data_IF_433406297044
#
_entry.id   IF_433406297044
#
_cell.length_a   1.000
_cell.length_b   1.000
_cell.length_c   1.000
_cell.angle_alpha   90.00
_cell.angle_beta   90.00
_cell.angle_gamma   90.00
#
_symmetry.space_group_name_H-M   'P 1'
#
loop_
_entity.id
_entity.type
_entity.pdbx_description
1 polymer ?
#
# COMPACT_ATOMS: atom_id res chain seq x y z
N UNK A 1 7.74 -0.96 12.71
CA UNK A 1 8.95 -1.11 11.88
C UNK A 1 10.16 -0.52 12.45
N UNK A 2 11.23 -0.80 12.71
CA UNK A 2 12.62 0.19 12.86
C UNK A 2 13.02 0.62 11.77
N UNK A 3 12.98 2.15 12.34
CA UNK A 3 13.23 3.40 11.66
C UNK A 3 14.70 4.14 11.44
N UNK A 4 15.98 2.48 11.38
CA UNK A 4 17.57 3.14 11.63
C UNK A 4 17.92 4.28 10.79
N UNK A 5 17.61 3.68 9.55
CA UNK A 5 18.03 4.46 8.54
C UNK A 5 17.47 5.78 8.28
N UNK A 6 16.41 5.96 8.75
CA UNK A 6 15.36 7.45 8.46
C UNK A 6 15.89 7.94 9.89
N UNK A 7 16.26 7.54 10.94
CA UNK A 7 17.13 7.80 12.10
C UNK A 7 18.48 8.60 11.78
N UNK A 8 18.95 7.65 11.52
CA UNK A 8 20.66 8.32 10.70
C UNK A 8 20.56 9.93 9.25
N UNK A 9 19.66 9.32 8.61
CA UNK A 9 19.42 10.28 7.48
C UNK A 9 19.03 11.47 7.70
N UNK A 10 17.73 11.69 8.36
CA UNK A 10 16.49 12.86 8.43
C UNK A 10 15.93 12.27 10.08
N UNK A 11 16.27 12.98 11.01
CA UNK A 11 15.80 12.60 12.12
C UNK A 11 14.62 13.65 11.93
N UNK A 12 14.51 14.68 11.69
CA UNK A 12 13.13 15.27 11.31
C UNK A 12 11.60 14.82 10.83
N UNK A 13 12.25 14.19 9.96
CA UNK A 13 10.87 13.49 9.60
C UNK A 13 10.69 12.13 10.11
N UNK A 14 11.28 11.41 10.69
CA UNK A 14 11.34 10.28 11.96
C UNK A 14 10.76 10.98 12.95
N UNK A 15 10.83 12.01 13.78
CA UNK A 15 10.57 12.55 14.84
C UNK A 15 8.84 13.61 14.39
N UNK A 16 8.56 13.41 12.76
CA UNK A 16 7.32 13.81 12.89
C UNK A 16 6.48 12.54 13.06
N UNK A 17 6.95 11.00 11.99
CA UNK A 17 6.26 9.93 12.49
C UNK A 17 5.88 9.56 13.40
N UNK A 18 7.24 9.42 14.37
CA UNK A 18 6.60 9.33 15.86
C UNK A 18 5.76 10.36 16.61
N UNK A 19 5.47 11.74 16.28
CA UNK A 19 4.98 12.42 16.63
C UNK A 19 3.09 12.02 16.32
N UNK A 20 3.08 11.83 15.06
CA UNK A 20 1.73 11.42 14.75
C UNK A 20 1.22 10.19 14.62
N UNK A 21 2.34 8.97 14.74
CA UNK A 21 2.09 7.93 15.82
C UNK A 21 1.33 8.00 17.57
N UNK A 22 1.97 8.82 17.94
CA UNK A 22 2.06 9.04 19.83
C UNK A 22 0.40 10.33 19.32
N UNK A 23 0.11 10.92 18.03
CA UNK A 23 -1.16 11.73 18.13
C UNK A 23 -2.66 10.42 17.80
N UNK A 24 -2.17 9.87 16.96
CA UNK A 24 -3.29 8.82 16.49
C UNK A 24 -3.61 7.92 17.60
N UNK A 25 -2.64 7.42 18.24
CA UNK A 25 -2.83 6.41 19.83
C UNK A 25 -3.58 7.06 20.68
N UNK A 26 -3.66 8.73 20.90
CA UNK A 26 -4.09 9.73 21.93
C UNK A 26 -5.30 9.81 21.65
N UNK A 27 -5.81 9.54 20.76
CA UNK A 27 -7.03 10.53 20.03
C UNK A 27 -8.19 9.40 19.36
N UNK A 28 -9.60 9.57 19.43
CA UNK A 28 -10.14 9.05 18.52
C UNK A 28 -10.67 9.18 17.15
N UNK A 29 -10.51 8.78 15.82
CA UNK A 29 -10.69 9.27 14.98
C UNK A 29 -12.09 9.43 14.93
N UNK A 30 -12.61 10.19 14.23
CA UNK A 30 -14.52 9.88 14.33
C UNK A 30 -14.14 10.47 12.34
N UNK A 31 -13.19 10.54 11.47
CA UNK A 31 -13.58 10.95 10.21
C UNK A 31 -13.99 8.94 9.63
N UNK A 32 -15.42 9.21 9.19
CA UNK A 32 -15.80 7.58 8.57
C UNK A 32 -14.75 7.23 7.13
N UNK A 33 -13.93 7.98 6.55
CA UNK A 33 -12.92 7.71 5.63
C UNK A 33 -11.48 7.29 5.98
N UNK A 34 -11.36 7.76 7.12
CA UNK A 34 -9.73 7.12 7.70
C UNK A 34 -10.31 5.81 8.32
N UNK A 35 -9.16 4.63 8.13
CA UNK A 35 -8.95 3.57 8.44
C UNK A 35 -7.69 3.47 8.45
N UNK A 36 -7.19 2.49 9.93
CA UNK A 36 -5.80 1.95 10.50
C UNK A 36 -5.43 0.57 9.48
N UNK A 37 -4.79 0.83 8.82
CA UNK A 37 -3.91 -0.39 8.76
C UNK A 37 -2.88 -1.17 8.99
N UNK A 38 -3.05 -2.39 8.74
CA UNK A 38 -2.33 -3.25 9.54
C UNK A 38 -0.72 -3.10 8.77
N UNK A 39 0.32 -3.17 9.96
CA UNK A 39 1.65 -3.17 10.42
C UNK A 39 1.80 -4.07 8.86
N UNK A 40 1.21 -5.25 8.23
CA UNK A 40 1.61 -5.58 7.08
C UNK A 40 1.29 -4.88 5.27
N UNK A 41 0.29 -4.21 5.90
CA UNK A 41 0.27 -3.51 4.68
C UNK A 41 1.06 -2.33 4.40
N UNK A 42 1.29 -1.57 5.98
CA UNK A 42 2.82 -0.69 5.80
C UNK A 42 4.03 -1.55 5.29
N UNK A 43 4.40 -2.55 6.19
CA UNK A 43 5.46 -3.13 4.97
C UNK A 43 5.64 -3.66 4.14
N UNK A 44 4.48 -3.99 3.41
CA UNK A 44 4.05 -4.08 1.49
C UNK A 44 4.07 -2.68 0.75
N UNK A 45 3.69 -1.53 1.41
CA UNK A 45 3.68 -0.32 0.53
C UNK A 45 5.22 0.21 1.25
N UNK A 46 6.27 -0.10 1.78
CA UNK A 46 7.33 0.59 2.71
C UNK A 46 8.53 -0.65 1.48
N UNK A 47 8.68 -1.80 0.73
CA UNK A 47 9.18 -2.46 0.37
C UNK A 47 9.54 -2.55 -0.93
N UNK A 48 10.33 -3.12 -1.92
CA UNK A 48 11.26 -2.67 -2.74
C UNK A 48 10.36 -2.87 -4.00
N UNK A 49 8.88 -3.72 -4.36
CA UNK A 49 7.73 -3.04 -4.91
C UNK A 49 7.32 -1.55 -5.25
N UNK A 50 7.80 -0.66 -4.73
CA UNK A 50 7.56 1.03 -4.53
C UNK A 50 8.55 1.05 -5.80
N UNK A 51 9.15 0.51 -5.89
CA UNK A 51 10.44 1.26 -7.10
C UNK A 51 10.25 0.61 -8.75
N UNK A 52 8.93 -0.30 -8.81
CA UNK A 52 8.53 -1.22 -10.25
C UNK A 52 7.47 0.00 -10.38
N UNK A 53 7.86 0.79 -11.43
CA UNK A 53 6.55 0.99 -12.38
C UNK A 53 6.39 -0.08 -13.31
N UNK A 54 4.83 -0.02 -13.51
CA UNK A 54 4.30 -1.06 -13.99
C UNK A 54 2.86 -0.81 -14.55
N UNK A 55 2.80 -0.07 -15.64
CA UNK A 55 1.28 0.66 -16.56
C UNK A 55 1.25 -0.82 -17.38
N UNK A 56 -0.04 -0.73 -17.30
CA UNK A 56 -0.49 -1.87 -17.95
C UNK A 56 -1.11 -3.02 -16.83
N UNK A 57 -1.60 -3.73 -17.21
CA UNK A 57 -2.06 -5.01 -16.73
C UNK A 57 -1.01 -6.30 -16.51
N UNK A 58 -1.53 -7.17 -15.68
CA UNK A 58 -0.84 -8.43 -15.38
C UNK A 58 -0.95 -9.09 -16.72
N UNK A 59 0.37 -9.78 -17.49
CA UNK A 59 0.68 -10.13 -19.01
C UNK A 59 0.60 -8.98 -19.95
N UNK A 60 0.17 -7.67 -19.73
CA UNK A 60 -0.03 -6.75 -20.58
C UNK A 60 0.37 -5.21 -20.56
N UNK A 61 1.66 -5.23 -20.31
CA UNK A 61 2.39 -4.20 -19.75
C UNK A 61 3.13 -3.28 -20.67
N UNK A 62 3.49 -2.49 -20.41
CA UNK A 62 4.23 -1.23 -21.25
C UNK A 62 5.84 -1.33 -21.04
N UNK A 63 6.46 -2.00 -19.88
CA UNK A 63 7.52 -2.23 -19.52
C UNK A 63 7.98 -3.37 -19.20
N UNK A 64 9.31 -3.59 -19.29
CA UNK A 64 9.68 -5.10 -19.42
C UNK A 64 9.79 -5.06 -17.50
N UNK A 65 10.17 -6.20 -16.70
CA UNK A 65 10.59 -6.69 -15.70
C UNK A 65 9.30 -6.55 -14.62
N UNK A 66 8.29 -6.90 -15.15
CA UNK A 66 6.82 -6.96 -14.42
C UNK A 66 6.52 -8.67 -14.05
N UNK A 67 7.08 -9.93 -14.31
CA UNK A 67 6.98 -10.71 -13.62
C UNK A 67 6.83 -10.69 -12.51
N UNK A 68 6.75 -10.40 -11.56
CA UNK A 68 6.79 -10.45 -10.30
C UNK A 68 5.78 -9.65 -9.67
N UNK A 69 6.04 -8.22 -10.43
CA UNK A 69 4.98 -7.59 -10.11
C UNK A 69 3.41 -7.76 -10.67
N UNK A 70 3.56 -8.60 -11.78
CA UNK A 70 2.36 -9.69 -12.00
C UNK A 70 1.13 -10.47 -10.87
N UNK A 71 2.59 -11.44 -10.34
CA UNK A 71 2.29 -12.44 -9.64
C UNK A 71 1.21 -11.20 -8.06
N UNK A 72 2.31 -10.45 -7.65
CA UNK A 72 1.60 -9.89 -6.84
C UNK A 72 0.23 -9.01 -7.07
N UNK A 73 0.23 -8.44 -8.71
CA UNK A 73 -1.12 -8.11 -8.80
C UNK A 73 -2.38 -9.22 -8.83
N UNK A 74 -2.22 -10.27 -9.72
CA UNK A 74 -3.18 -11.44 -9.90
C UNK A 74 -3.03 -12.10 -8.28
N UNK A 75 -2.10 -12.06 -7.27
CA UNK A 75 -3.05 -12.66 -6.36
C UNK A 75 -3.91 -11.49 -5.23
N UNK A 76 -3.52 -10.15 -5.40
CA UNK A 76 -4.75 -9.27 -5.58
C UNK A 76 -6.01 -8.88 -5.79
N UNK A 77 -5.77 -9.66 -7.40
CA UNK A 77 -7.28 -9.83 -7.63
C UNK A 77 -7.39 -11.01 -7.72
N UNK A 78 -6.97 -12.16 -7.33
CA UNK A 78 -7.85 -13.09 -6.96
C UNK A 78 -8.38 -13.56 -5.37
N UNK A 79 -7.94 -13.00 -4.48
CA UNK A 79 -8.08 -12.67 -3.07
C UNK A 79 -9.18 -11.67 -3.37
N UNK A 80 -9.17 -10.43 -3.95
CA UNK A 80 -10.49 -9.43 -3.76
C UNK A 80 -11.64 -10.45 -4.64
N UNK A 81 -11.95 -11.16 -5.66
CA UNK A 81 -12.30 -11.83 -5.73
C UNK A 81 -13.30 -12.64 -5.25
N UNK A 82 -12.05 -13.19 -4.71
CA UNK A 82 -12.65 -14.97 -3.45
C UNK A 82 -13.59 -13.53 -2.26
N UNK A 83 -12.72 -13.02 -1.54
CA UNK A 83 -13.76 -12.23 -0.85
C UNK A 83 -15.27 -11.39 -0.86
N UNK A 84 -15.41 -10.89 -1.89
CA UNK A 84 -16.85 -10.69 -2.62
C UNK A 84 -17.14 -11.46 -3.49
N UNK A 85 -17.00 -12.94 -3.73
CA UNK A 85 -17.57 -13.97 -4.63
C UNK A 85 -17.92 -13.71 -6.27
N UNK A 86 -16.93 -12.35 -6.35
CA UNK A 86 -16.35 -11.29 -7.81
C UNK A 86 -16.22 -12.62 -9.28
N UNK A 87 -17.04 -12.39 -10.31
CA UNK A 87 -16.33 -12.80 -11.37
C UNK A 87 -14.83 -12.04 -12.01
N UNK A 88 -14.83 -10.67 -11.66
CA UNK A 88 -13.69 -9.64 -12.15
C UNK A 88 -13.76 -8.47 -10.70
N UNK A 89 -12.29 -8.04 -10.91
CA UNK A 89 -12.05 -7.48 -9.83
C UNK A 89 -10.56 -6.93 -10.47
N UNK A 90 -10.42 -5.37 -10.14
CA UNK A 90 -9.53 -4.26 -10.68
C UNK A 90 -8.90 -4.12 -9.21
N UNK A 91 -7.54 -4.36 -9.48
CA UNK A 91 -6.91 -3.72 -7.48
C UNK A 91 -6.30 -2.40 -8.16
N UNK A 92 -6.10 -1.79 -9.42
CA UNK A 92 -5.28 -0.17 -9.64
C UNK A 92 -5.73 0.70 -9.05
N UNK A 93 -7.02 0.91 -8.80
CA UNK A 93 -7.56 1.89 -8.13
C UNK A 93 -6.41 2.30 -6.96
N UNK A 94 -6.25 3.79 -6.54
CA UNK A 94 -5.04 4.21 -5.61
C UNK A 94 -5.75 4.96 -4.69
N UNK A 95 -6.99 5.12 -4.86
CA UNK A 95 -8.65 5.77 -3.78
C UNK A 95 -9.54 5.31 -3.47
N UNK A 96 -10.53 5.58 -3.28
CA UNK A 96 -11.92 5.37 -3.06
C UNK A 96 -12.59 6.42 -4.12
N UNK A 97 -12.11 7.57 -4.53
CA UNK A 97 -12.09 8.19 -4.85
C UNK A 97 -12.28 7.70 -6.51
N UNK A 98 -11.42 7.57 -6.96
CA UNK A 98 -10.31 6.83 -7.91
C UNK A 98 -11.38 5.59 -8.24
N UNK A 99 -11.57 4.67 -7.56
CA UNK A 99 -12.41 3.32 -7.59
C UNK A 99 -14.46 3.52 -7.97
N UNK A 100 -14.42 4.88 -7.09
CA UNK A 100 -15.71 5.62 -7.50
C UNK A 100 -15.78 6.13 -8.42
#
# INVERSE_FOLDING_TARGET
>A
MAFEKLAAQDKAVLDGILAEKKRQNANIELIASENFVSDQVMEAMGSVLTNKYAEGYPGKRYYGGCEVVDESEQLAINRLKEIFGACWANVQPHSGAQAN
#
